data_IF_361870238190
#
_entry.id   IF_361870238190
#
_cell.length_a   1.000
_cell.length_b   1.000
_cell.length_c   1.000
_cell.angle_alpha   90.00
_cell.angle_beta   90.00
_cell.angle_gamma   90.00
#
_symmetry.space_group_name_H-M   'P 1'
#
loop_
_entity.id
_entity.type
_entity.pdbx_description
1 polymer ?
#
# COMPACT_ATOMS: atom_id res chain seq x y z
N UNK A 1 19.21 -0.18 -2.66
CA UNK A 1 19.53 2.00 -2.27
C UNK A 1 18.13 2.39 -1.45
N UNK A 2 18.29 2.91 -0.12
CA UNK A 2 17.35 3.58 0.16
C UNK A 2 17.19 5.47 -0.02
N UNK A 3 16.15 5.42 -0.72
CA UNK A 3 16.28 6.66 -1.56
C UNK A 3 17.37 7.48 -1.26
N UNK A 4 16.78 7.61 0.21
CA UNK A 4 17.77 8.58 0.98
C UNK A 4 19.03 8.34 0.74
N UNK A 5 19.47 7.59 0.41
CA UNK A 5 21.34 7.53 0.12
C UNK A 5 21.81 7.98 -0.91
N UNK A 6 21.00 8.07 -2.18
CA UNK A 6 20.65 8.41 -3.49
C UNK A 6 20.69 10.22 -3.75
N UNK A 7 19.31 10.25 -2.89
CA UNK A 7 18.79 11.78 -2.84
C UNK A 7 18.61 12.43 -1.62
N UNK A 8 19.32 13.08 -0.91
CA UNK A 8 19.35 13.48 0.29
C UNK A 8 18.09 14.54 1.07
N UNK A 9 18.20 15.28 -0.36
CA UNK A 9 16.92 16.21 -0.21
C UNK A 9 15.93 16.27 -1.18
N UNK A 10 15.57 14.83 -1.37
CA UNK A 10 14.07 14.34 -2.39
C UNK A 10 13.75 13.74 -1.35
N UNK A 11 12.27 14.07 -0.71
CA UNK A 11 11.13 12.83 0.45
C UNK A 11 11.38 11.79 -0.30
N UNK A 12 11.68 10.68 0.35
CA UNK A 12 11.38 9.30 -0.27
C UNK A 12 10.42 9.33 0.61
N UNK A 13 8.81 9.20 -0.20
CA UNK A 13 7.95 8.66 0.31
C UNK A 13 7.48 7.59 -0.13
N UNK A 14 6.99 6.91 1.68
CA UNK A 14 6.43 5.52 1.43
C UNK A 14 5.23 5.30 0.73
N UNK A 15 5.31 4.04 -0.29
CA UNK A 15 4.54 3.71 -0.58
C UNK A 15 3.27 2.95 0.57
N UNK A 16 1.76 3.97 0.18
CA UNK A 16 1.07 3.21 1.15
C UNK A 16 0.00 2.45 0.05
N UNK A 17 0.37 1.77 -1.08
CA UNK A 17 -0.10 0.84 -1.88
C UNK A 17 0.71 -0.98 -1.21
N UNK A 18 1.84 -0.92 -1.09
CA UNK A 18 2.62 -1.88 -0.79
C UNK A 18 2.66 -2.26 0.94
N UNK A 19 2.11 -0.46 1.50
CA UNK A 19 1.81 -0.88 3.25
C UNK A 19 0.50 -2.17 3.46
N UNK A 20 -0.47 -1.04 2.36
CA UNK A 20 -1.77 -1.78 2.38
C UNK A 20 -1.83 -3.56 1.85
N UNK A 21 -1.09 -3.91 1.33
CA UNK A 21 -0.96 -5.22 0.21
C UNK A 21 -0.57 -6.32 1.40
N UNK A 22 0.89 -6.27 2.00
CA UNK A 22 0.30 -7.09 3.42
C UNK A 22 -1.05 -7.23 4.67
N UNK A 23 -1.46 -6.33 4.78
CA UNK A 23 -2.59 -6.54 5.46
C UNK A 23 -3.68 -7.20 4.99
N UNK A 24 -3.69 -6.42 3.50
CA UNK A 24 -4.62 -7.19 2.82
C UNK A 24 -4.52 -8.57 2.77
N UNK A 25 -3.38 -9.27 2.14
CA UNK A 25 -3.03 -10.68 2.32
C UNK A 25 -2.95 -11.48 3.31
N UNK A 26 -2.84 -10.57 4.85
CA UNK A 26 -3.17 -11.39 5.96
C UNK A 26 -4.50 -11.59 6.12
N UNK A 27 -5.86 -10.44 6.29
CA UNK A 27 -6.99 -10.62 5.99
C UNK A 27 -7.69 -11.88 5.23
N UNK A 28 -7.20 -11.59 4.05
CA UNK A 28 -7.95 -12.95 2.98
C UNK A 28 -7.00 -13.98 3.20
N UNK A 29 -6.22 -14.71 4.26
CA UNK A 29 -5.35 -16.02 4.05
C UNK A 29 -6.38 -16.03 5.77
N UNK A 30 -6.78 -15.24 6.57
CA UNK A 30 -7.91 -15.39 7.83
C UNK A 30 -8.44 -15.51 7.49
N UNK A 31 -9.45 -14.77 6.59
CA UNK A 31 -10.90 -15.29 5.84
C UNK A 31 -11.08 -16.97 5.26
N UNK A 32 -9.99 -17.30 4.46
CA UNK A 32 -9.60 -18.67 4.23
C UNK A 32 -9.93 -19.57 5.12
N UNK A 33 -8.83 -19.57 5.77
CA UNK A 33 -8.80 -20.26 7.37
C UNK A 33 -10.07 -20.63 8.08
N UNK A 34 -10.88 -19.54 8.15
CA UNK A 34 -12.20 -19.68 8.70
C UNK A 34 -13.27 -20.18 7.50
N UNK A 35 -13.55 -20.36 6.31
CA UNK A 35 -14.28 -20.98 5.31
C UNK A 35 -13.10 -22.16 5.36
N UNK A 36 -12.17 -22.79 5.39
CA UNK A 36 -11.44 -24.11 5.71
C UNK A 36 -12.11 -24.93 6.93
N UNK A 37 -12.49 -23.69 8.11
CA UNK A 37 -12.54 -24.63 8.95
C UNK A 37 -14.44 -25.13 9.29
N UNK A 38 -15.28 -23.67 8.54
CA UNK A 38 -16.43 -24.00 8.52
C UNK A 38 -16.80 -25.19 7.60
N UNK A 39 -15.73 -25.82 6.66
CA UNK A 39 -15.78 -27.19 5.93
C UNK A 39 -16.03 -28.03 6.57
N UNK A 40 -15.10 -28.29 7.99
CA UNK A 40 -15.30 -29.46 8.42
C UNK A 40 -15.89 -29.16 9.09
N UNK A 41 -16.37 -28.64 10.08
CA UNK A 41 -18.21 -28.18 10.80
C UNK A 41 -19.15 -29.28 10.21
N UNK A 42 -19.41 -28.92 8.78
CA UNK A 42 -20.52 -28.84 7.73
C UNK A 42 -20.05 -30.83 7.53
N UNK A 43 -18.37 -31.24 7.27
CA UNK A 43 -18.40 -32.57 7.46
C UNK A 43 -18.72 -33.02 8.36
N UNK A 44 -18.57 -32.90 9.31
CA UNK A 44 -18.63 -33.58 10.57
C UNK A 44 -19.90 -33.30 10.87
N UNK A 45 -20.75 -32.63 10.68
CA UNK A 45 -21.88 -32.11 10.87
C UNK A 45 -23.27 -32.88 9.70
N UNK A 46 -22.52 -33.65 8.68
CA UNK A 46 -22.72 -34.20 7.94
C UNK A 46 -23.10 -35.85 7.92
N UNK A 47 -21.63 -36.26 9.13
CA UNK A 47 -20.93 -37.65 8.92
C UNK A 47 -22.34 -37.86 10.66
N UNK A 48 -22.39 -36.71 11.43
CA UNK A 48 -23.52 -36.83 11.86
C UNK A 48 -24.94 -37.41 11.72
N UNK A 49 -25.32 -36.33 10.68
CA UNK A 49 -26.70 -36.64 9.97
C UNK A 49 -27.09 -37.99 9.28
N UNK A 50 -26.01 -38.43 8.61
CA UNK A 50 -26.09 -39.69 8.04
C UNK A 50 -24.80 -40.67 8.16
N UNK A 51 -24.93 -41.38 9.31
CA UNK A 51 -24.12 -41.97 9.92
C UNK A 51 -23.94 -43.58 9.08
N UNK A 52 -22.40 -43.18 8.19
CA UNK A 52 -22.25 -45.25 7.23
C UNK A 52 -21.45 -45.38 8.63
N UNK A 53 -21.16 -47.15 8.02
CA UNK A 53 -20.08 -48.16 8.39
C UNK A 53 -19.88 -47.69 10.75
N UNK A 54 -18.85 -47.70 10.51
CA UNK A 54 -18.51 -47.56 11.77
C UNK A 54 -19.20 -46.40 12.84
N UNK A 55 -18.97 -45.33 12.19
CA UNK A 55 -20.21 -44.35 12.86
C UNK A 55 -21.72 -44.47 13.62
N UNK A 56 -22.15 -45.68 12.98
CA UNK A 56 -23.01 -46.07 14.08
C UNK A 56 -23.17 -46.56 15.11
N UNK A 57 -22.17 -46.43 15.69
CA UNK A 57 -21.71 -47.38 16.89
C UNK A 57 -21.82 -46.11 17.71
N UNK A 58 -22.16 -46.12 18.83
CA UNK A 58 -22.92 -45.07 19.97
C UNK A 58 -21.38 -44.85 20.56
N UNK A 59 -20.47 -45.15 21.09
CA UNK A 59 -19.08 -45.31 21.05
C UNK A 59 -18.26 -43.72 20.36
N UNK A 60 -18.54 -44.37 19.10
CA UNK A 60 -17.97 -43.68 17.84
C UNK A 60 -18.60 -42.44 17.62
N UNK A 61 -19.60 -42.50 17.65
CA UNK A 61 -21.01 -41.15 17.40
C UNK A 61 -20.44 -39.85 18.78
N UNK A 62 -20.25 -39.90 20.34
CA UNK A 62 -19.62 -39.67 21.03
C UNK A 62 -18.77 -38.80 20.82
N UNK A 63 -17.45 -39.35 20.22
CA UNK A 63 -16.36 -38.95 19.73
C UNK A 63 -16.58 -38.31 18.46
N UNK A 64 -17.39 -38.50 17.61
CA UNK A 64 -17.68 -37.26 16.82
C UNK A 64 -18.36 -36.05 17.14
N UNK A 65 -19.37 -35.81 18.14
CA UNK A 65 -19.68 -34.62 19.15
C UNK A 65 -18.67 -34.10 19.59
N UNK A 66 -17.49 -34.59 20.35
CA UNK A 66 -16.90 -33.88 21.18
C UNK A 66 -15.49 -33.47 19.71
N UNK A 67 -15.70 -34.06 18.50
CA UNK A 67 -15.03 -33.28 17.27
C UNK A 67 -15.86 -32.01 16.75
N UNK A 68 -16.96 -32.50 16.76
CA UNK A 68 -17.58 -31.18 15.89
C UNK A 68 -17.83 -29.85 16.97
N UNK A 69 -17.50 -30.26 18.50
CA UNK A 69 -18.18 -28.75 19.02
C UNK A 69 -16.34 -27.87 19.07
N UNK A 70 -15.13 -29.07 19.53
CA UNK A 70 -14.06 -28.13 18.95
C UNK A 70 -13.97 -27.74 17.25
N UNK A 71 -14.20 -28.21 16.68
CA UNK A 71 -14.48 -27.78 15.37
C UNK A 71 -15.32 -26.34 15.36
N UNK A 72 -16.13 -26.70 15.87
CA UNK A 72 -16.99 -25.29 15.97
C UNK A 72 -16.52 -24.07 16.87
N UNK A 73 -15.90 -24.82 18.25
CA UNK A 73 -15.32 -23.52 18.13
C UNK A 73 -13.92 -23.05 17.82
N UNK A 74 -13.22 -23.54 17.24
CA UNK A 74 -11.95 -23.64 16.07
C UNK A 74 -12.79 -22.21 15.04
N UNK A 75 -13.79 -23.14 14.49
CA UNK A 75 -14.00 -22.10 13.53
C UNK A 75 -14.71 -20.75 13.99
N UNK A 76 -15.41 -20.47 15.11
CA UNK A 76 -15.91 -19.06 15.70
C UNK A 76 -14.85 -18.28 16.23
N UNK A 77 -13.44 -19.05 16.62
CA UNK A 77 -12.01 -18.34 16.56
C UNK A 77 -11.62 -18.00 15.32
N UNK A 78 -11.93 -18.73 14.28
CA UNK A 78 -11.15 -18.40 12.98
C UNK A 78 -12.28 -16.56 12.41
N UNK A 79 -13.16 -16.89 12.61
CA UNK A 79 -14.28 -16.24 12.03
C UNK A 79 -14.01 -15.02 12.90
N UNK A 80 -13.72 -14.51 14.36
CA UNK A 80 -14.26 -13.70 15.13
C UNK A 80 -12.39 -12.73 14.69
N UNK A 81 -11.76 -13.88 14.85
CA UNK A 81 -10.04 -13.12 14.31
C UNK A 81 -9.79 -12.29 12.85
N UNK A 82 -10.93 -13.13 11.87
CA UNK A 82 -10.85 -12.22 10.43
C UNK A 82 -11.79 -10.90 10.48
N UNK A 83 -12.98 -10.89 10.77
CA UNK A 83 -13.56 -9.78 11.44
C UNK A 83 -12.52 -8.71 11.92
N UNK A 84 -12.32 -9.50 13.02
CA UNK A 84 -11.66 -8.10 13.89
C UNK A 84 -10.28 -7.75 12.89
N UNK A 85 -9.61 -8.23 12.25
CA UNK A 85 -8.56 -7.95 11.03
C UNK A 85 -8.98 -7.33 9.51
N UNK A 86 -10.51 -7.31 9.70
CA UNK A 86 -10.82 -6.45 8.43
C UNK A 86 -11.05 -5.44 8.74
N UNK A 87 -11.75 -5.09 10.29
CA UNK A 87 -11.84 -3.81 10.71
C UNK A 87 -10.60 -3.22 10.94
N UNK A 88 -9.82 -3.42 11.39
CA UNK A 88 -8.34 -2.96 11.49
C UNK A 88 -7.90 -2.49 9.73
N UNK A 89 -7.84 -3.36 9.12
CA UNK A 89 -7.69 -3.05 7.76
C UNK A 89 -8.49 -1.74 7.19
N UNK A 90 -9.88 -1.94 7.63
CA UNK A 90 -10.82 -0.87 7.78
C UNK A 90 -10.40 0.13 7.50
N UNK A 91 -9.81 0.34 8.84
CA UNK A 91 -8.79 1.81 9.66
C UNK A 91 -7.58 1.95 9.18
N UNK A 92 -7.12 0.97 9.08
CA UNK A 92 -5.48 1.44 8.14
C UNK A 92 -5.91 1.74 7.02
N UNK A 93 -6.95 1.86 5.80
CA UNK A 93 -7.09 1.67 4.59
C UNK A 93 -8.07 3.66 4.48
N UNK A 94 -9.20 3.04 5.32
CA UNK A 94 -9.70 4.65 5.14
C UNK A 94 -9.71 5.80 6.39
N UNK A 95 -9.09 5.38 7.00
CA UNK A 95 -8.34 6.65 8.30
C UNK A 95 -7.33 6.98 8.44
N UNK A 96 -6.20 6.04 8.61
CA UNK A 96 -5.00 6.60 8.78
C UNK A 96 -3.79 6.66 7.28
N UNK A 97 -4.02 5.70 6.58
CA UNK A 97 -3.63 5.93 4.97
C UNK A 97 -4.19 6.45 3.94
N UNK A 98 -5.22 6.87 4.52
CA UNK A 98 -6.29 8.14 3.22
C UNK A 98 -5.76 8.80 2.92
N UNK A 99 -6.00 9.55 1.64
CA UNK A 99 -5.06 10.66 1.50
C UNK A 99 -6.22 12.19 2.18
N UNK A 100 -7.72 11.92 2.08
CA UNK A 100 -8.44 12.73 3.07
C UNK A 100 -8.63 11.78 4.11
N UNK A 101 -8.14 12.26 5.44
CA UNK A 101 -8.42 11.77 6.35
C UNK A 101 -7.92 12.82 7.72
N UNK A 102 -7.31 12.50 8.96
CA UNK A 102 -7.44 13.08 10.07
C UNK A 102 -5.89 13.86 9.77
N UNK A 103 -5.81 14.57 10.67
CA UNK A 103 -4.25 15.13 11.44
C UNK A 103 -3.17 13.93 11.22
N UNK A 104 -1.91 14.42 11.00
CA UNK A 104 -1.14 13.91 11.64
C UNK A 104 -1.04 13.17 12.65
N UNK A 105 -0.73 13.85 13.75
CA UNK A 105 -1.04 13.87 15.38
C UNK A 105 -1.60 12.38 15.36
N UNK A 106 -3.09 12.50 14.88
CA UNK A 106 -4.10 11.23 15.18
C UNK A 106 -3.75 10.40 14.54
N UNK A 107 -3.18 10.28 13.69
CA UNK A 107 -2.87 9.66 12.36
C UNK A 107 -1.70 8.40 13.22
N UNK A 108 -0.75 9.18 13.88
CA UNK A 108 0.26 8.90 14.45
C UNK A 108 -0.54 7.80 15.49
N UNK A 109 -1.70 8.30 16.26
CA UNK A 109 -2.00 7.90 17.48
C UNK A 109 -3.06 6.70 16.75
N UNK A 110 -3.31 6.40 16.11
CA UNK A 110 -4.74 5.37 15.54
C UNK A 110 -3.54 4.23 15.05
N UNK A 111 -2.44 4.54 14.35
CA UNK A 111 -1.61 3.77 13.90
C UNK A 111 -0.81 3.31 15.20
N UNK A 112 -0.26 3.66 15.59
CA UNK A 112 -0.25 3.19 17.29
C UNK A 112 -0.64 2.35 18.07
N UNK A 113 -2.29 2.42 17.61
CA UNK A 113 -3.70 1.70 18.62
C UNK A 113 -3.55 0.67 17.85
N UNK A 114 -3.46 0.11 16.23
CA UNK A 114 -3.31 -0.76 15.36
C UNK A 114 -2.75 -1.52 15.80
N UNK A 115 -1.10 -1.06 15.61
CA UNK A 115 0.13 -2.20 16.05
C UNK A 115 -0.02 -2.84 17.18
N UNK A 116 -1.03 -1.95 18.45
CA UNK A 116 -1.21 -2.77 20.01
C UNK A 116 -2.48 -3.50 19.48
N UNK A 117 -2.89 -3.48 19.30
CA UNK A 117 -3.81 -4.34 18.36
C UNK A 117 -3.60 -5.84 17.61
N UNK A 118 -3.12 -5.41 16.66
CA UNK A 118 -2.51 -6.68 16.14
C UNK A 118 -1.55 -7.41 17.02
N UNK A 119 -0.46 -6.54 18.15
CA UNK A 119 -0.14 -7.41 19.15
C UNK A 119 -0.94 -8.52 19.69
N UNK A 120 -1.88 -7.80 19.59
CA UNK A 120 -2.94 -8.59 21.00
C UNK A 120 -3.39 -10.14 20.36
N UNK A 121 -3.18 -9.86 18.94
CA UNK A 121 -4.05 -10.92 18.18
C UNK A 121 -2.49 -12.07 17.74
N UNK A 122 -1.58 -11.97 18.00
CA UNK A 122 -0.23 -12.35 17.33
C UNK A 122 -0.53 -14.03 18.12
N UNK A 123 -1.05 -14.36 19.31
CA UNK A 123 -0.99 -15.62 19.85
C UNK A 123 -1.99 -16.39 18.54
N UNK A 124 -3.31 -15.96 18.08
CA UNK A 124 -3.90 -16.77 17.25
C UNK A 124 -2.83 -17.09 15.77
N UNK A 125 -2.34 -16.04 15.56
CA UNK A 125 -1.68 -16.68 14.13
C UNK A 125 -0.40 -15.45 13.66
N UNK A 126 0.79 -15.66 15.02
CA UNK A 126 1.89 -15.22 14.88
C UNK A 126 2.67 -14.84 13.92
N UNK A 127 3.08 -15.94 13.09
CA UNK A 127 3.42 -16.63 11.83
C UNK A 127 2.78 -15.18 10.38
N UNK A 128 1.96 -15.36 10.83
CA UNK A 128 1.24 -14.08 9.74
C UNK A 128 1.17 -12.10 10.41
N UNK A 129 0.39 -12.33 11.84
CA UNK A 129 0.68 -11.18 11.90
C UNK A 129 1.74 -10.63 12.37
N UNK A 130 2.86 -11.11 13.02
CA UNK A 130 4.10 -10.59 13.72
C UNK A 130 4.78 -9.89 12.43
N UNK A 131 4.74 -10.46 11.41
CA UNK A 131 5.46 -9.73 9.94
C UNK A 131 4.58 -8.31 9.83
N UNK A 132 3.81 -8.58 9.56
CA UNK A 132 2.21 -7.15 9.37
C UNK A 132 2.51 -6.27 10.14
N UNK A 133 2.81 -6.44 11.63
CA UNK A 133 3.05 -5.76 12.80
C UNK A 133 4.10 -4.73 12.53
N UNK A 134 5.70 -5.94 12.31
CA UNK A 134 6.76 -5.21 12.22
C UNK A 134 7.01 -4.06 11.69
N UNK A 135 6.06 -4.90 10.47
CA UNK A 135 6.58 -3.94 9.13
C UNK A 135 5.73 -2.69 9.04
N UNK A 136 4.38 -2.40 9.60
CA UNK A 136 3.76 -1.19 10.19
C UNK A 136 4.75 -0.54 11.07
N UNK A 137 5.50 -1.36 12.12
CA UNK A 137 6.43 -0.04 12.89
C UNK A 137 7.26 0.46 12.71
N UNK A 138 7.75 -0.34 11.50
CA UNK A 138 9.22 0.11 11.19
C UNK A 138 9.43 1.29 10.34
N UNK A 139 7.95 1.05 9.26
CA UNK A 139 8.03 2.17 8.24
C UNK A 139 6.72 3.22 8.44
N UNK A 140 6.57 3.33 10.19
CA UNK A 140 5.54 4.47 10.30
C UNK A 140 5.64 5.82 10.06
N UNK A 141 7.35 5.98 10.28
CA UNK A 141 7.25 7.24 9.54
C UNK A 141 7.06 7.61 8.17
N UNK A 142 7.62 7.18 7.48
CA UNK A 142 7.42 7.09 6.00
C UNK A 142 6.30 6.78 5.68
N UNK A 143 5.53 6.11 6.36
CA UNK A 143 4.02 5.68 5.40
C UNK A 143 3.26 7.20 5.87
N UNK A 144 3.23 7.75 6.45
CA UNK A 144 2.97 8.94 7.07
C UNK A 144 3.26 10.32 6.68
N UNK A 145 4.45 10.06 6.15
CA UNK A 145 5.29 11.33 5.52
C UNK A 145 4.88 12.23 5.17
N UNK A 146 3.39 12.08 4.02
CA UNK A 146 2.87 12.81 3.06
C UNK A 146 1.49 14.10 3.49
N UNK A 147 1.58 13.67 5.16
CA UNK A 147 0.75 14.04 5.87
C UNK A 147 1.26 15.90 6.12
N UNK A 148 2.16 15.66 6.89
CA UNK A 148 3.20 16.69 7.33
C UNK A 148 3.05 18.00 6.11
N UNK A 149 3.58 17.55 5.34
CA UNK A 149 3.70 18.33 3.79
C UNK A 149 2.26 18.88 3.55
N UNK A 150 1.35 17.82 3.18
CA UNK A 150 -0.01 18.57 3.05
C UNK A 150 -0.53 19.17 4.24
N UNK A 151 -0.12 19.48 5.34
CA UNK A 151 -0.49 20.06 6.29
C UNK A 151 0.04 21.31 6.22
N UNK A 152 1.38 21.36 6.20
CA UNK A 152 2.25 23.09 5.56
C UNK A 152 1.54 23.51 3.94
N UNK A 153 1.17 22.68 3.16
CA UNK A 153 0.89 23.62 1.58
C UNK A 153 -0.47 24.13 2.35
N UNK A 154 -1.28 23.41 3.46
CA UNK A 154 -3.03 23.87 3.44
C UNK A 154 -2.82 25.30 4.70
N UNK A 155 -1.44 25.22 5.16
CA UNK A 155 -1.13 26.59 6.34
C UNK A 155 -0.84 27.60 4.86
N UNK A 156 -0.14 27.59 3.80
CA UNK A 156 0.38 28.20 2.98
C UNK A 156 -1.09 28.93 2.28
N UNK A 157 -1.95 27.75 1.79
CA UNK A 157 -3.12 28.13 1.20
C UNK A 157 -4.30 29.02 1.94
N UNK A 158 -4.25 28.80 3.43
CA UNK A 158 -5.01 29.87 4.56
C UNK A 158 -4.08 31.17 4.45
N UNK A 159 -2.95 31.34 4.41
CA UNK A 159 -2.22 32.02 4.62
C UNK A 159 -2.81 32.96 3.12
N UNK A 160 -2.05 32.32 2.11
CA UNK A 160 -2.47 33.50 0.77
C UNK A 160 -3.88 33.49 0.32
N UNK A 161 -4.72 32.57 0.99
CA UNK A 161 -6.26 33.70 0.96
C UNK A 161 -6.64 34.19 1.82
N UNK A 162 -5.61 34.24 2.96
CA UNK A 162 -6.58 35.25 4.40
C UNK A 162 -7.31 34.56 4.79
N UNK A 163 -7.62 33.37 5.44
CA UNK A 163 -8.39 32.74 5.55
C UNK A 163 -8.40 31.54 6.60
N UNK A 164 -9.34 31.24 7.76
CA UNK A 164 -8.59 30.43 9.31
C UNK A 164 -8.53 28.81 8.37
N UNK A 165 -7.17 28.48 9.18
CA UNK A 165 -7.10 26.72 8.58
C UNK A 165 -7.82 26.20 8.66
N UNK A 166 -8.75 26.31 9.93
CA UNK A 166 -9.62 25.45 10.04
C UNK A 166 -10.94 25.56 9.16
N UNK A 167 -11.03 26.58 7.73
CA UNK A 167 -11.67 26.77 6.87
C UNK A 167 -11.44 26.16 6.01
N UNK A 168 -9.89 25.74 5.45
CA UNK A 168 -9.40 25.27 4.70
C UNK A 168 -9.90 23.57 5.26
N UNK A 169 -9.19 23.05 6.20
CA UNK A 169 -9.18 21.64 6.97
C UNK A 169 -11.09 21.39 6.49
N UNK A 170 -11.98 22.46 6.66
CA UNK A 170 -13.05 21.97 6.85
C UNK A 170 -13.45 21.69 5.13
N UNK A 171 -12.83 21.93 4.05
CA UNK A 171 -12.94 21.98 2.67
C UNK A 171 -12.62 20.99 2.36
N UNK A 172 -11.12 20.34 2.62
CA UNK A 172 -10.19 18.99 2.52
C UNK A 172 -11.10 18.05 3.04
N UNK A 173 -11.77 18.21 3.92
CA UNK A 173 -12.88 16.91 5.16
C UNK A 173 -13.86 16.87 3.84
N UNK A 174 -14.65 17.97 3.51
CA UNK A 174 -15.67 18.25 2.67
C UNK A 174 -15.31 16.33 1.87
N UNK A 175 -14.25 16.84 0.80
CA UNK A 175 -13.40 15.67 0.10
C UNK A 175 -14.03 14.42 -0.08
N UNK A 176 -13.36 14.14 1.50
CA UNK A 176 -13.61 13.07 1.96
C UNK A 176 -15.34 12.43 2.32
N UNK A 177 -15.87 12.97 2.47
CA UNK A 177 -17.40 12.72 2.47
C UNK A 177 -18.43 12.40 0.99
N UNK A 178 -18.67 11.18 1.01
CA UNK A 178 -19.63 10.88 -0.20
C UNK A 178 -20.45 11.60 -0.87
N UNK A 179 -20.39 11.95 -2.24
CA UNK A 179 -20.68 12.53 -3.07
C UNK A 179 -22.75 12.50 -2.13
N UNK A 180 -23.32 11.51 -2.05
CA UNK A 180 -24.80 11.14 -2.36
C UNK A 180 -25.06 11.55 -0.44
N UNK A 181 -24.02 11.87 0.09
CA UNK A 181 -24.55 12.30 1.61
C UNK A 181 -25.11 13.86 1.99
N UNK A 182 -25.98 13.74 2.76
CA UNK A 182 -26.85 14.86 3.19
C UNK A 182 -25.66 15.51 3.77
N UNK A 183 -24.84 15.18 4.75
CA UNK A 183 -23.78 16.15 5.53
C UNK A 183 -23.32 16.27 4.76
N UNK A 184 -22.61 16.27 3.81
CA UNK A 184 -21.32 16.80 2.71
C UNK A 184 -22.48 17.93 1.97
N UNK A 185 -23.74 18.06 1.75
CA UNK A 185 -24.18 19.02 0.99
C UNK A 185 -24.52 20.05 2.24
N UNK A 186 -24.75 19.89 3.34
CA UNK A 186 -25.22 20.60 4.57
C UNK A 186 -23.61 21.59 4.43
N UNK A 187 -22.67 20.98 4.68
CA UNK A 187 -21.12 21.54 5.39
C UNK A 187 -21.04 22.32 3.80
N UNK A 188 -20.94 21.64 2.55
CA UNK A 188 -20.90 22.89 1.05
C UNK A 188 -21.59 23.75 1.20
N UNK A 189 -22.86 23.65 1.65
CA UNK A 189 -23.40 25.30 1.41
C UNK A 189 -23.12 26.28 2.49
N UNK A 190 -22.57 25.81 3.90
CA UNK A 190 -22.19 26.85 4.97
C UNK A 190 -20.92 27.05 4.50
N UNK A 191 -19.73 26.23 4.13
CA UNK A 191 -18.54 26.70 3.87
C UNK A 191 -18.83 27.89 2.56
N UNK A 192 -19.62 27.27 1.80
CA UNK A 192 -19.78 28.18 0.78
C UNK A 192 -20.09 29.40 0.82
N UNK A 193 -21.08 29.55 1.72
CA UNK A 193 -22.06 30.72 2.69
C UNK A 193 -20.97 31.65 2.70
N UNK A 194 -19.73 30.82 3.89
CA UNK A 194 -19.09 31.95 4.51
C UNK A 194 -17.90 32.42 3.87
N UNK A 195 -17.25 32.06 2.90
CA UNK A 195 -15.89 31.75 2.09
C UNK A 195 -16.03 32.83 0.79
N UNK A 196 -17.39 32.65 0.72
CA UNK A 196 -18.13 33.29 -1.15
C UNK A 196 -17.14 32.85 -2.14
N UNK A 197 -16.39 33.67 -2.61
CA UNK A 197 -15.71 33.74 -4.21
C UNK A 197 -14.75 32.43 -3.50
N UNK A 198 -13.85 32.96 -2.68
CA UNK A 198 -12.43 32.44 -1.79
C UNK A 198 -13.14 30.61 -1.61
N UNK A 199 -14.43 30.29 -2.08
CA UNK A 199 -14.11 29.06 -1.78
C UNK A 199 -13.89 28.02 -3.16
N UNK A 200 -13.98 28.59 -4.41
CA UNK A 200 -13.60 27.96 -5.06
C UNK A 200 -12.39 28.13 -5.75
N UNK A 201 -11.84 28.91 -4.98
CA UNK A 201 -10.03 29.14 -5.61
C UNK A 201 -9.56 28.49 -4.27
N UNK A 202 -9.83 28.46 -2.99
CA UNK A 202 -9.49 27.40 -2.22
C UNK A 202 -9.44 25.65 -2.34
N UNK A 203 -10.89 25.11 -2.53
CA UNK A 203 -10.92 24.32 -3.76
C UNK A 203 -10.72 23.96 -4.60
N UNK A 204 -10.01 24.67 -5.45
CA UNK A 204 -8.87 24.36 -6.68
C UNK A 204 -7.32 23.88 -6.24
N UNK A 205 -6.84 24.84 -5.30
CA UNK A 205 -5.73 24.78 -4.34
C UNK A 205 -5.48 23.67 -3.41
N UNK A 206 -6.16 22.87 -3.14
CA UNK A 206 -7.05 21.90 -2.18
C UNK A 206 -6.48 20.65 -2.95
N UNK A 207 -7.22 20.63 -4.55
CA UNK A 207 -7.29 19.46 -5.42
C UNK A 207 -6.20 19.52 -6.30
N UNK A 208 -5.47 20.52 -6.17
CA UNK A 208 -3.66 20.85 -6.34
C UNK A 208 -2.91 19.78 -5.59
N UNK A 209 -2.72 20.45 -4.48
CA UNK A 209 -2.38 19.63 -3.61
C UNK A 209 -2.38 18.12 -3.18
N UNK A 210 -3.76 17.61 -3.39
CA UNK A 210 -3.95 16.27 -3.39
C UNK A 210 -3.79 15.21 -4.56
N UNK A 211 -4.13 16.02 -5.63
CA UNK A 211 -3.14 15.60 -7.10
C UNK A 211 -1.64 15.65 -7.34
N UNK A 212 -0.67 16.52 -6.31
CA UNK A 212 0.49 16.49 -6.33
C UNK A 212 1.13 15.62 -5.15
N UNK A 213 0.25 14.96 -4.55
CA UNK A 213 0.52 14.25 -3.30
C UNK A 213 0.74 12.61 -4.02
N UNK A 214 2.14 12.95 -3.98
CA UNK A 214 2.31 11.41 -4.40
C UNK A 214 2.84 9.99 -3.18
N UNK A 215 1.55 8.94 -3.35
CA UNK A 215 1.14 7.82 -2.36
C UNK A 215 1.71 6.46 -3.09
N UNK A 216 2.30 6.44 -3.81
CA UNK A 216 2.44 5.48 -4.27
C UNK A 216 3.51 5.56 -5.31
N UNK A 217 4.52 5.59 -6.03
CA UNK A 217 5.59 5.39 -6.85
C UNK A 217 5.99 4.30 -7.76
N UNK A 218 4.70 3.94 -8.82
CA UNK A 218 4.64 2.54 -9.07
C UNK A 218 5.43 3.22 -10.62
N UNK A 219 6.36 4.17 -10.89
CA UNK A 219 7.68 3.91 -11.77
C UNK A 219 8.51 4.11 -10.80
N UNK A 220 9.23 4.18 -9.45
CA UNK A 220 10.04 3.95 -8.74
C UNK A 220 9.93 2.18 -8.39
N UNK A 221 8.49 1.47 -8.00
CA UNK A 221 8.65 0.36 -8.09
C UNK A 221 8.73 -0.24 -9.33
N UNK A 222 8.09 0.08 -10.59
CA UNK A 222 8.91 -0.42 -11.70
C UNK A 222 10.02 -1.20 -12.16
N UNK A 223 10.71 0.29 -11.87
CA UNK A 223 12.26 0.38 -11.67
C UNK A 223 12.93 -0.57 -10.31
N UNK A 224 12.09 -0.89 -9.66
CA UNK A 224 12.86 -1.27 -8.20
C UNK A 224 13.08 -3.08 -8.57
N UNK A 225 11.73 -3.07 -9.67
CA UNK A 225 10.57 -4.71 -9.69
C UNK A 225 12.02 -4.66 -10.54
N UNK A 226 12.42 -4.25 -11.75
CA UNK A 226 13.19 -4.16 -12.68
C UNK A 226 14.79 -4.65 -12.23
N UNK A 227 14.86 -3.52 -11.59
CA UNK A 227 16.29 -3.63 -10.71
C UNK A 227 16.86 -4.75 -9.69
N UNK A 228 15.81 -5.65 -9.18
CA UNK A 228 15.79 -6.76 -8.31
C UNK A 228 16.21 -7.93 -9.50
N UNK A 229 16.18 -7.59 -10.64
CA UNK A 229 16.40 -8.81 -11.33
C UNK A 229 18.32 -8.63 -11.87
N UNK A 230 18.66 -7.51 -11.28
CA UNK A 230 20.27 -7.21 -11.90
C UNK A 230 21.15 -7.73 -10.31
N UNK A 231 20.28 -7.29 -9.13
CA UNK A 231 21.32 -7.71 -8.25
C UNK A 231 21.57 -8.69 -7.45
N UNK A 232 21.04 -10.05 -8.31
CA UNK A 232 21.03 -11.44 -7.72
C UNK A 232 23.35 -11.45 -7.59
N UNK A 233 23.73 -10.72 -9.22
CA UNK A 233 25.29 -10.24 -8.96
C UNK A 233 26.11 -9.52 -8.05
N UNK A 234 25.11 -8.66 -7.63
CA UNK A 234 25.60 -7.65 -6.65
C UNK A 234 26.41 -8.41 -5.26
N UNK A 235 26.07 -9.20 -5.36
CA UNK A 235 27.02 -10.12 -3.76
C UNK A 235 28.65 -10.44 -4.40
N UNK A 236 28.50 -11.18 -5.68
CA UNK A 236 29.61 -11.22 -6.32
C UNK A 236 30.78 -10.04 -6.86
N UNK A 237 30.09 -8.93 -7.35
CA UNK A 237 30.66 -8.01 -7.94
C UNK A 237 30.61 -7.20 -7.38
N UNK A 238 30.31 -6.49 -6.02
CA UNK A 238 30.27 -5.59 -5.19
C UNK A 238 29.53 -4.19 -5.57
N UNK A 239 30.36 -3.24 -5.11
CA UNK A 239 29.85 -1.79 -5.29
C UNK A 239 30.23 -1.29 -6.65
N UNK A 240 31.30 -1.39 -7.56
CA UNK A 240 31.58 -1.36 -8.72
C UNK A 240 30.26 -1.66 -10.18
N UNK A 241 29.89 -3.10 -9.32
CA UNK A 241 28.39 -3.32 -10.03
C UNK A 241 27.44 -2.49 -10.30
N UNK A 242 26.77 -1.74 -9.35
CA UNK A 242 25.99 -0.14 -9.42
C UNK A 242 26.19 0.93 -10.60
N UNK A 243 27.69 1.21 -10.80
CA UNK A 243 27.98 2.04 -11.31
C UNK A 243 27.57 1.32 -12.88
N UNK A 244 28.46 -0.04 -12.97
CA UNK A 244 28.34 -0.63 -14.50
C UNK A 244 26.24 -0.86 -14.63
N UNK A 245 25.66 -0.93 -13.26
CA UNK A 245 24.29 -1.40 -14.10
C UNK A 245 23.53 0.07 -14.36
N UNK A 246 24.08 1.18 -13.61
CA UNK A 246 23.35 2.43 -14.24
C UNK A 246 23.97 2.80 -15.52
N UNK A 247 25.14 2.68 -16.25
CA UNK A 247 25.42 2.78 -17.38
C UNK A 247 24.60 2.35 -18.23
N UNK A 248 24.70 0.81 -17.84
CA UNK A 248 24.03 0.12 -18.54
C UNK A 248 22.52 0.15 -18.78
N UNK A 249 22.01 0.57 -17.51
CA UNK A 249 20.09 0.99 -17.53
C UNK A 249 20.00 2.30 -18.57
N UNK A 250 20.85 3.17 -18.24
CA UNK A 250 20.57 4.30 -18.83
C UNK A 250 20.75 4.34 -20.34
N UNK A 251 21.66 3.74 -20.84
CA UNK A 251 22.08 3.08 -22.30
C UNK A 251 21.84 2.67 -22.94
N UNK A 252 20.92 1.68 -22.74
CA UNK A 252 20.45 0.58 -23.54
C UNK A 252 19.12 1.00 -24.22
N UNK A 253 19.41 0.83 -25.61
CA UNK A 253 18.12 1.02 -26.19
C UNK A 253 16.95 0.21 -26.17
N UNK A 254 15.99 0.46 -26.04
CA UNK A 254 14.57 -0.24 -26.11
C UNK A 254 14.29 -1.02 -27.15
N UNK A 255 14.30 -2.19 -27.10
CA UNK A 255 13.96 -3.34 -28.20
C UNK A 255 12.48 -3.36 -28.28
N UNK A 256 11.58 -3.31 -27.61
CA UNK A 256 10.00 -2.73 -27.59
C UNK A 256 9.45 -2.13 -26.39
N UNK A 257 8.52 -1.69 -26.76
CA UNK A 257 7.95 -0.47 -25.96
C UNK A 257 6.29 -0.33 -26.79
N UNK A 258 5.15 0.54 -25.76
CA UNK A 258 3.99 -0.11 -26.14
C UNK A 258 3.96 1.50 -26.65
N UNK A 259 5.24 2.24 -26.69
CA UNK A 259 4.73 3.87 -26.98
C UNK A 259 5.91 3.43 -28.28
N UNK A 260 5.59 3.62 -29.18
CA UNK A 260 6.47 3.25 -30.81
C UNK A 260 7.86 4.10 -30.93
N UNK A 261 7.68 5.80 -30.20
CA UNK A 261 8.25 6.50 -30.41
C UNK A 261 9.45 6.00 -29.73
N UNK A 262 9.80 5.16 -28.72
CA UNK A 262 10.47 4.55 -28.32
C UNK A 262 11.61 3.65 -28.62
N UNK A 263 10.94 2.89 -29.08
CA UNK A 263 11.28 1.64 -29.59
C UNK A 263 12.78 2.19 -30.57
N UNK A 264 13.73 1.55 -30.18
CA UNK A 264 15.14 1.77 -30.64
C UNK A 264 15.95 3.33 -30.44
N UNK A 265 15.28 3.46 -29.35
CA UNK A 265 15.89 4.53 -28.35
C UNK A 265 16.43 4.32 -26.78
N UNK A 266 17.35 4.80 -26.23
CA UNK A 266 17.66 4.45 -24.87
C UNK A 266 17.11 5.86 -24.54
N UNK A 267 17.01 5.46 -23.07
CA UNK A 267 16.24 6.48 -21.58
C UNK A 267 17.27 7.81 -21.90
N UNK A 268 18.22 7.93 -21.79
CA UNK A 268 19.26 9.02 -22.01
C UNK A 268 18.66 9.71 -23.56
N UNK A 269 18.48 9.32 -24.63
CA UNK A 269 18.60 9.83 -26.04
C UNK A 269 16.75 10.69 -25.58
N UNK A 270 16.44 9.76 -25.18
CA UNK A 270 15.00 10.21 -24.79
C UNK A 270 14.65 11.56 -24.04
N UNK A 271 15.35 11.65 -22.94
CA UNK A 271 15.53 12.51 -21.95
C UNK A 271 16.43 13.51 -22.29
N UNK A 272 17.60 13.80 -22.98
CA UNK A 272 18.31 14.89 -23.43
C UNK A 272 18.27 15.00 -25.01
N UNK A 273 17.52 13.94 -25.62
CA UNK A 273 17.70 14.64 -27.12
C UNK A 273 18.40 13.79 -28.29
N UNK A 274 19.98 13.67 -27.33
CA UNK A 274 21.23 13.86 -28.39
C UNK A 274 20.90 12.34 -28.67
N UNK A 275 21.84 11.61 -29.44
CA UNK A 275 22.23 10.18 -29.79
C UNK A 275 23.59 9.87 -29.42
N UNK A 276 23.80 8.91 -28.87
CA UNK A 276 25.25 8.28 -28.46
C UNK A 276 25.20 6.66 -28.76
N UNK A 277 26.33 6.87 -28.71
CA UNK A 277 27.08 5.18 -29.14
C UNK A 277 26.30 4.41 -28.06
N UNK A 278 26.76 3.18 -29.17
CA UNK A 278 26.01 1.44 -27.79
C UNK A 278 27.05 1.41 -26.63
N UNK A 279 26.14 1.09 -25.70
CA UNK A 279 26.57 1.41 -24.15
C UNK A 279 27.77 0.61 -24.16
N UNK A 280 27.85 -0.33 -25.08
CA UNK A 280 29.34 -1.14 -24.87
C UNK A 280 30.33 -0.13 -25.84
N UNK A 281 30.06 0.54 -26.55
CA UNK A 281 31.47 1.21 -27.36
C UNK A 281 31.38 2.43 -26.39
N UNK A 282 31.07 2.60 -25.23
CA UNK A 282 30.47 3.84 -24.89
C UNK A 282 31.73 3.55 -23.03
N UNK A 283 31.54 2.32 -22.98
CA UNK A 283 32.52 1.54 -22.30
C UNK A 283 34.33 0.85 -22.82
N UNK A 284 34.65 1.59 -24.35
CA UNK A 284 35.35 1.07 -25.10
C UNK A 284 35.58 -0.53 -25.37
N UNK A 285 34.04 -1.30 -25.60
CA UNK A 285 34.52 -2.26 -26.42
C UNK A 285 34.28 -2.30 -27.63
N UNK A 286 35.25 -2.99 -28.57
CA UNK A 286 34.31 -3.03 -30.17
C UNK A 286 33.52 -3.81 -30.52
N UNK A 287 31.94 -3.58 -31.08
CA UNK A 287 30.85 -4.25 -31.38
C UNK A 287 31.07 -5.16 -32.45
N UNK A 288 30.67 -6.73 -32.73
CA UNK A 288 31.19 -7.79 -33.43
C UNK A 288 30.03 -7.11 -34.69
N UNK A 289 30.24 -6.95 -36.04
CA UNK A 289 29.00 -6.64 -37.31
C UNK A 289 28.80 -8.25 -37.31
N UNK A 290 27.60 -8.41 -37.63
CA UNK A 290 26.63 -9.42 -37.72
C UNK A 290 27.58 -9.16 -39.72
N UNK A 291 28.01 -10.53 -40.21
CA UNK A 291 27.88 -10.76 -41.65
C UNK A 291 26.33 -10.32 -41.75
N UNK A 292 26.22 -9.82 -42.86
CA UNK A 292 25.08 -9.78 -43.86
C UNK A 292 24.52 -10.97 -44.49
#
# INVERSE_FOLDING_TARGET
MRSKEAWPDIPAHGDTFHALKPCLELVCYLENRAIDALKIVDELKHKIKQPRGQWKNEDKRLTLYQKLLGAEDAFNKAVSLADELRILYGWLKGDILSLVGPSYAVRLELLKFLTEQLLLREASCKHKIEPVRKYLENHRDNLLEFVPLMEMHFNEIAREFEVSISDVLSLYHLKGLPLPSKRRWQKYVELRTRLGQKFYWIESSIDEVLGSTVRANSLVENLNSRLRTYFTLRRELGGEYLHFLQIFLNHRRFMRSEHKERIGKSPTELLTGEQHKHWLEMLGFKMFKKAA
#
